data_IF_638097254995
#
_entry.id   IF_638097254995
#
_cell.length_a   1.000
_cell.length_b   1.000
_cell.length_c   1.000
_cell.angle_alpha   90.00
_cell.angle_beta   90.00
_cell.angle_gamma   90.00
#
_symmetry.space_group_name_H-M   'P 1'
#
loop_
_entity.id
_entity.type
_entity.pdbx_description
1 polymer ?
#
# COMPACT_ATOMS: atom_id res chain seq x y z
N UNK A 1 -60.94 50.17 -25.05
CA UNK A 1 -60.34 48.73 -23.90
C UNK A 1 -58.90 47.64 -24.56
N UNK A 2 -59.24 47.83 -25.90
CA UNK A 2 -58.26 46.39 -26.38
C UNK A 2 -56.71 47.81 -26.12
N UNK A 3 -56.79 49.15 -26.34
CA UNK A 3 -55.11 49.24 -26.05
C UNK A 3 -55.07 49.26 -24.33
N UNK A 4 -55.72 49.28 -23.92
CA UNK A 4 -55.56 49.26 -22.15
C UNK A 4 -54.90 47.64 -21.97
N UNK A 5 -55.11 46.70 -22.70
CA UNK A 5 -55.00 45.38 -22.91
C UNK A 5 -54.03 44.63 -22.86
N UNK A 6 -53.44 45.71 -24.43
CA UNK A 6 -52.30 45.51 -24.38
C UNK A 6 -50.92 45.93 -23.93
N UNK A 7 -51.25 47.47 -23.17
CA UNK A 7 -50.02 47.63 -22.09
C UNK A 7 -49.95 46.67 -20.90
N UNK A 8 -51.16 46.39 -20.55
CA UNK A 8 -50.94 45.27 -19.50
C UNK A 8 -49.76 44.03 -20.21
N UNK A 9 -50.52 43.68 -21.31
CA UNK A 9 -49.81 42.07 -21.42
C UNK A 9 -47.81 42.79 -21.75
N UNK A 10 -47.60 43.73 -22.36
CA UNK A 10 -46.44 44.05 -22.22
C UNK A 10 -45.94 44.48 -21.14
N UNK A 11 -46.38 45.28 -20.26
CA UNK A 11 -46.13 45.69 -19.00
C UNK A 11 -45.69 44.05 -18.20
N UNK A 12 -46.32 42.87 -18.34
CA UNK A 12 -46.63 41.83 -17.64
C UNK A 12 -45.03 40.77 -18.19
N UNK A 13 -44.46 41.26 -19.92
CA UNK A 13 -44.33 40.65 -19.86
C UNK A 13 -42.69 40.98 -19.83
N UNK A 14 -42.65 42.26 -19.63
CA UNK A 14 -41.63 43.03 -19.04
C UNK A 14 -41.13 42.82 -18.08
N UNK A 15 -42.25 42.63 -16.90
CA UNK A 15 -42.05 42.12 -15.64
C UNK A 15 -41.57 41.15 -15.41
N UNK A 16 -41.78 40.02 -16.25
CA UNK A 16 -41.47 38.52 -15.87
C UNK A 16 -39.95 38.52 -16.95
N UNK A 17 -39.75 39.32 -18.11
CA UNK A 17 -38.29 38.89 -18.11
C UNK A 17 -36.97 39.97 -17.08
N UNK A 18 -38.06 41.04 -16.77
CA UNK A 18 -36.69 41.58 -15.36
C UNK A 18 -36.49 40.78 -14.54
N UNK A 19 -37.17 39.63 -13.68
CA UNK A 19 -37.43 38.82 -12.83
C UNK A 19 -36.40 37.88 -13.58
N UNK A 20 -36.42 37.26 -14.56
CA UNK A 20 -35.34 36.82 -15.31
C UNK A 20 -34.30 36.88 -14.93
N UNK A 21 -33.74 37.97 -14.92
CA UNK A 21 -32.83 38.34 -15.40
C UNK A 21 -31.99 39.36 -14.39
N UNK A 22 -33.07 39.08 -13.24
CA UNK A 22 -32.59 39.98 -12.09
C UNK A 22 -32.63 39.27 -11.17
N UNK A 23 -33.13 38.37 -10.64
CA UNK A 23 -33.43 37.18 -9.85
C UNK A 23 -31.39 37.01 -9.51
N UNK A 24 -31.29 37.59 -8.33
CA UNK A 24 -30.13 37.17 -7.32
C UNK A 24 -29.92 35.81 -7.66
N UNK A 25 -28.49 35.83 -8.06
CA UNK A 25 -27.97 33.67 -7.87
C UNK A 25 -27.99 33.61 -6.49
N UNK A 26 -28.69 32.63 -6.90
CA UNK A 26 -28.86 31.66 -5.65
C UNK A 26 -27.82 32.11 -4.33
N UNK A 27 -28.04 31.67 -3.08
CA UNK A 27 -26.57 32.35 -2.13
C UNK A 27 -25.66 31.28 -2.45
N UNK A 28 -24.55 31.58 -2.73
CA UNK A 28 -23.20 30.64 -3.11
C UNK A 28 -23.17 30.19 -1.61
N UNK A 29 -23.44 28.90 -1.47
CA UNK A 29 -23.62 27.88 0.00
C UNK A 29 -22.12 27.79 0.35
N UNK A 30 -22.17 28.79 1.51
CA UNK A 30 -20.50 29.12 2.26
C UNK A 30 -19.99 27.40 1.63
N UNK A 31 -18.94 27.56 1.53
CA UNK A 31 -17.92 26.65 1.73
C UNK A 31 -18.15 26.14 2.90
N UNK A 32 -18.22 24.34 2.98
CA UNK A 32 -18.47 24.21 4.24
C UNK A 32 -16.95 24.39 5.60
N UNK A 33 -17.49 24.65 6.98
CA UNK A 33 -16.26 24.90 7.66
C UNK A 33 -15.58 24.31 7.39
N UNK A 34 -13.76 24.80 7.37
CA UNK A 34 -12.71 23.74 7.56
C UNK A 34 -13.30 23.04 9.02
N UNK A 35 -12.58 21.64 9.30
CA UNK A 35 -12.74 21.01 9.98
C UNK A 35 -11.84 21.21 11.45
N UNK A 36 -12.18 21.56 12.39
CA UNK A 36 -11.95 21.47 13.36
C UNK A 36 -10.36 21.35 13.70
N UNK A 37 -9.42 22.06 13.63
CA UNK A 37 -7.86 21.98 13.91
C UNK A 37 -7.55 21.32 14.96
N UNK A 38 -7.47 19.79 14.80
CA UNK A 38 -7.38 19.03 16.31
C UNK A 38 -6.33 19.90 16.90
N UNK A 39 -6.04 20.38 17.60
CA UNK A 39 -4.85 21.08 18.33
C UNK A 39 -4.13 20.02 18.77
N UNK A 40 -3.14 19.82 18.44
CA UNK A 40 -2.05 18.88 18.58
C UNK A 40 -1.93 18.34 19.70
N UNK A 41 -2.52 16.97 20.16
CA UNK A 41 -2.59 16.48 20.84
C UNK A 41 -0.85 16.21 21.38
N UNK A 42 -0.89 16.49 22.61
CA UNK A 42 0.42 16.23 22.92
C UNK A 42 0.91 14.84 23.37
N UNK A 43 0.94 13.89 22.33
CA UNK A 43 1.01 12.63 22.37
C UNK A 43 2.29 12.21 23.43
N UNK A 44 3.68 12.47 23.24
CA UNK A 44 4.41 12.74 24.51
C UNK A 44 4.07 12.67 25.99
N UNK A 45 4.16 11.96 26.37
CA UNK A 45 4.16 11.66 27.81
C UNK A 45 5.37 11.85 28.39
N UNK A 46 6.65 11.86 27.46
CA UNK A 46 7.75 11.63 28.12
C UNK A 46 9.06 12.93 27.41
N UNK A 47 9.37 13.65 28.73
CA UNK A 47 10.05 14.87 27.74
C UNK A 47 11.41 14.48 27.35
N UNK A 48 11.76 15.43 26.15
CA UNK A 48 13.16 15.19 25.63
C UNK A 48 14.20 14.39 26.52
N UNK A 49 14.49 14.96 27.97
CA UNK A 49 15.52 14.33 29.19
C UNK A 49 15.25 12.86 29.29
N UNK A 50 14.35 12.77 29.23
CA UNK A 50 13.96 11.24 29.81
C UNK A 50 13.58 10.31 28.68
N UNK A 51 13.82 10.76 27.64
CA UNK A 51 13.80 10.28 26.19
C UNK A 51 15.70 9.80 26.65
N UNK A 52 16.21 10.96 26.71
CA UNK A 52 17.61 10.74 26.55
C UNK A 52 18.48 9.84 27.67
N UNK A 53 17.68 9.42 28.62
CA UNK A 53 17.67 9.12 29.51
C UNK A 53 17.33 7.31 29.69
N UNK A 54 16.58 7.21 28.55
CA UNK A 54 15.54 6.03 27.77
C UNK A 54 16.90 4.95 26.80
N UNK A 55 17.83 6.14 25.93
CA UNK A 55 18.70 5.97 25.14
C UNK A 55 19.81 5.25 25.54
N UNK A 56 19.95 6.36 27.15
CA UNK A 56 21.38 5.57 27.48
C UNK A 56 20.96 4.46 28.14
N UNK A 57 19.92 4.02 28.18
CA UNK A 57 19.37 2.69 28.94
C UNK A 57 19.54 1.45 28.03
N UNK A 58 19.52 1.51 27.04
CA UNK A 58 19.73 0.94 25.60
C UNK A 58 20.89 0.43 25.45
N UNK A 59 21.99 1.02 25.98
CA UNK A 59 23.71 0.50 26.50
C UNK A 59 23.80 -0.41 28.04
N UNK A 60 22.85 -0.52 28.92
CA UNK A 60 22.95 -0.88 29.76
C UNK A 60 23.59 -2.42 29.84
N UNK A 61 24.05 -3.05 30.57
CA UNK A 61 24.53 -3.93 30.70
C UNK A 61 23.75 -5.06 30.88
N UNK A 62 22.61 -5.15 31.71
CA UNK A 62 21.27 -5.76 31.69
C UNK A 62 20.71 -5.73 30.43
N UNK A 63 20.46 -7.35 29.62
CA UNK A 63 20.00 -7.13 28.70
C UNK A 63 18.46 -7.30 28.52
N UNK A 64 17.48 -7.23 29.33
CA UNK A 64 16.00 -7.06 29.76
C UNK A 64 15.97 -5.45 29.65
N UNK A 65 17.09 -4.76 30.29
CA UNK A 65 17.18 -2.96 30.37
C UNK A 65 16.96 -2.54 28.88
N UNK A 66 18.15 -2.98 28.36
CA UNK A 66 17.99 -2.45 26.92
C UNK A 66 17.33 -2.83 26.03
N UNK A 67 16.62 -4.36 26.51
CA UNK A 67 15.02 -4.15 25.42
C UNK A 67 14.03 -3.53 25.24
N UNK A 68 13.92 -2.83 27.05
CA UNK A 68 12.42 -2.28 27.56
C UNK A 68 12.86 -1.16 26.83
N UNK A 69 14.21 -0.43 26.67
CA UNK A 69 14.57 0.99 26.63
C UNK A 69 14.42 1.09 25.36
N UNK A 70 14.61 0.27 24.32
CA UNK A 70 14.57 0.70 23.00
C UNK A 70 12.70 -0.14 22.51
N UNK A 71 12.10 -1.12 22.99
CA UNK A 71 10.70 -0.97 23.21
C UNK A 71 10.09 0.40 23.11
N UNK A 72 10.62 1.14 24.35
CA UNK A 72 9.82 2.10 24.74
C UNK A 72 10.05 3.40 24.02
N UNK A 73 11.36 3.82 23.21
CA UNK A 73 11.93 4.14 22.14
C UNK A 73 10.91 4.19 20.62
N UNK A 74 10.72 3.50 20.39
CA UNK A 74 9.83 2.66 18.99
C UNK A 74 8.63 3.23 19.34
N UNK A 75 7.86 2.21 20.96
CA UNK A 75 6.17 2.78 20.97
C UNK A 75 6.25 4.73 20.97
N UNK A 76 7.50 5.33 21.63
CA UNK A 76 7.31 6.79 21.32
C UNK A 76 7.40 7.42 20.20
N UNK A 77 7.87 6.68 19.01
CA UNK A 77 7.93 6.70 17.66
C UNK A 77 9.25 7.73 17.56
N UNK A 78 10.39 7.42 18.78
CA UNK A 78 11.63 8.15 18.41
C UNK A 78 12.62 7.65 17.40
N UNK A 79 13.13 8.73 16.49
CA UNK A 79 13.93 8.14 15.01
C UNK A 79 14.53 7.36 15.57
N UNK A 80 15.43 7.60 16.90
CA UNK A 80 16.45 6.68 17.40
C UNK A 80 16.52 5.61 17.66
N UNK A 81 15.37 5.29 18.00
CA UNK A 81 14.62 3.60 18.29
C UNK A 81 15.02 2.93 16.89
N UNK A 82 15.08 3.45 15.78
CA UNK A 82 14.75 2.08 14.31
C UNK A 82 16.67 1.87 14.42
N UNK A 83 17.26 2.86 14.18
CA UNK A 83 19.01 2.66 14.39
C UNK A 83 19.52 1.83 15.31
N UNK A 84 19.39 2.49 16.66
CA UNK A 84 19.52 1.54 17.62
C UNK A 84 19.01 0.08 17.90
N UNK A 85 17.81 -0.18 17.43
CA UNK A 85 17.23 -1.89 16.70
C UNK A 85 18.39 -2.16 15.88
N UNK A 86 18.69 -1.67 14.84
CA UNK A 86 19.84 -1.98 13.89
C UNK A 86 20.86 -2.59 14.45
N UNK A 87 21.69 -1.44 14.95
CA UNK A 87 22.83 -1.75 16.01
C UNK A 87 22.41 -3.19 16.90
N UNK A 88 21.32 -3.34 17.53
CA UNK A 88 21.45 -4.56 18.36
C UNK A 88 21.73 -5.71 17.86
N UNK A 89 20.35 -5.77 16.12
CA UNK A 89 20.83 -7.28 15.72
C UNK A 89 21.76 -7.34 15.39
N UNK A 90 23.15 -6.47 14.99
CA UNK A 90 24.84 -6.25 14.36
C UNK A 90 25.33 -6.79 15.68
N UNK A 91 25.00 -6.52 16.59
CA UNK A 91 26.25 -6.18 17.68
C UNK A 91 26.11 -6.83 19.44
N UNK A 92 24.58 -6.74 19.21
CA UNK A 92 24.13 -7.37 20.87
C UNK A 92 24.75 -8.44 21.21
N UNK A 93 25.38 -8.56 22.57
CA UNK A 93 26.17 -9.62 22.73
C UNK A 93 24.76 -11.17 23.03
N UNK A 94 23.56 -10.45 23.52
CA UNK A 94 23.02 -11.23 24.06
C UNK A 94 22.06 -11.76 22.68
N UNK A 95 22.12 -13.26 22.08
CA UNK A 95 21.16 -13.64 21.21
C UNK A 95 19.75 -13.15 20.82
N UNK A 96 19.32 -13.22 22.79
CA UNK A 96 18.01 -13.41 22.89
C UNK A 96 17.54 -11.93 22.47
N UNK A 97 18.10 -10.94 22.66
CA UNK A 97 18.16 -9.82 22.20
C UNK A 97 17.43 -9.76 20.76
N UNK A 98 18.90 -10.15 20.05
CA UNK A 98 18.73 -10.02 18.28
C UNK A 98 17.89 -10.67 17.95
N UNK A 99 17.31 -11.61 18.61
CA UNK A 99 16.40 -12.67 18.04
C UNK A 99 15.07 -11.98 18.29
N UNK A 100 14.47 -11.25 19.24
CA UNK A 100 13.55 -10.18 19.17
C UNK A 100 13.60 -9.01 18.40
N UNK A 101 14.95 -8.52 18.13
CA UNK A 101 14.91 -7.52 17.19
C UNK A 101 14.69 -8.41 15.51
N UNK A 102 15.05 -9.24 15.52
CA UNK A 102 14.19 -9.82 14.16
C UNK A 102 12.97 -9.90 14.03
N UNK A 103 12.22 -10.40 15.50
CA UNK A 103 10.80 -10.02 15.21
C UNK A 103 10.15 -8.85 14.67
N UNK A 104 11.17 -8.01 15.68
CA UNK A 104 10.52 -6.58 15.33
C UNK A 104 10.87 -5.71 13.61
N UNK A 105 11.94 -6.63 13.45
CA UNK A 105 12.45 -5.43 12.72
C UNK A 105 11.53 -6.42 10.82
N UNK A 106 10.81 -7.59 11.34
CA UNK A 106 10.68 -8.22 10.02
C UNK A 106 8.88 -7.75 9.86
N UNK A 107 8.21 -7.22 10.92
CA UNK A 107 7.07 -6.16 10.93
C UNK A 107 6.93 -4.58 10.41
N UNK A 108 8.51 -4.57 9.53
CA UNK A 108 9.00 -3.04 9.30
C UNK A 108 8.98 -3.09 7.49
N UNK A 109 8.95 -2.18 7.02
CA UNK A 109 9.11 -2.09 5.57
C UNK A 109 10.25 -2.89 4.96
N UNK A 110 10.50 -2.89 3.44
CA UNK A 110 11.51 -4.13 2.95
C UNK A 110 12.47 -3.00 2.78
N UNK A 111 13.11 -1.87 3.25
CA UNK A 111 14.48 -1.48 3.81
C UNK A 111 15.19 -1.97 4.51
N UNK A 112 14.30 -3.07 5.96
CA UNK A 112 14.92 -3.96 6.38
C UNK A 112 15.62 -4.96 6.39
N UNK A 113 14.77 -5.36 4.95
CA UNK A 113 15.19 -6.56 4.42
C UNK A 113 16.53 -7.33 4.44
N UNK A 114 17.86 -6.34 3.94
CA UNK A 114 19.10 -5.76 3.81
C UNK A 114 19.90 -6.58 5.44
N UNK A 115 19.29 -6.20 6.15
CA UNK A 115 19.73 -6.11 8.00
C UNK A 115 19.48 -7.53 8.03
N UNK A 116 18.08 -8.16 8.29
CA UNK A 116 17.07 -9.54 7.86
C UNK A 116 18.48 -10.21 7.40
N UNK A 117 18.95 -9.90 6.16
CA UNK A 117 19.64 -11.30 5.36
C UNK A 117 20.81 -10.98 6.07
N UNK A 118 21.41 -10.02 5.94
CA UNK A 118 23.17 -9.94 6.88
C UNK A 118 22.80 -11.31 8.02
N UNK A 119 21.78 -11.41 8.80
CA UNK A 119 21.26 -11.65 10.00
C UNK A 119 21.45 -13.49 9.61
N UNK A 120 21.13 -13.44 8.33
CA UNK A 120 21.17 -14.76 8.39
C UNK A 120 23.01 -15.53 8.54
N UNK A 121 23.76 -14.88 8.66
CA UNK A 121 25.46 -15.59 9.38
C UNK A 121 25.53 -15.06 11.00
N UNK A 122 24.36 -15.44 11.29
CA UNK A 122 24.16 -14.64 12.97
C UNK A 122 25.52 -16.10 13.30
N UNK A 123 26.04 -15.78 14.57
CA UNK A 123 26.77 -16.81 15.41
C UNK A 123 25.87 -17.85 16.31
N UNK A 124 24.68 -17.15 16.43
CA UNK A 124 23.55 -18.16 16.56
C UNK A 124 22.50 -18.69 15.91
N UNK A 125 22.41 -20.15 16.03
CA UNK A 125 21.34 -20.93 15.35
C UNK A 125 19.93 -20.33 15.50
N UNK A 126 19.46 -19.95 16.76
CA UNK A 126 17.86 -19.68 17.13
C UNK A 126 17.16 -18.32 16.01
N UNK A 127 18.73 -17.31 16.06
CA UNK A 127 18.58 -16.01 15.56
C UNK A 127 18.60 -16.55 14.24
N UNK A 128 19.10 -17.11 13.41
CA UNK A 128 19.63 -17.63 12.15
C UNK A 128 17.82 -18.16 11.71
N UNK A 129 17.30 -18.85 12.34
CA UNK A 129 16.06 -19.43 12.42
C UNK A 129 14.65 -18.62 12.15
N UNK A 130 15.21 -17.64 12.94
CA UNK A 130 14.26 -16.54 13.42
C UNK A 130 13.93 -15.58 12.31
N UNK A 131 15.63 -15.28 11.58
CA UNK A 131 15.46 -14.35 10.29
C UNK A 131 14.98 -15.63 9.60
N UNK A 132 15.00 -16.75 9.27
CA UNK A 132 14.56 -17.71 7.84
C UNK A 132 13.08 -17.45 7.85
N UNK A 133 11.74 -17.41 9.21
CA UNK A 133 10.81 -17.67 9.42
C UNK A 133 10.81 -16.08 8.94
N UNK A 134 11.03 -15.21 9.11
CA UNK A 134 11.16 -13.59 8.79
C UNK A 134 10.86 -13.05 7.20
N UNK A 135 12.25 -13.52 7.26
CA UNK A 135 12.04 -13.51 5.31
C UNK A 135 10.79 -14.36 4.69
N UNK A 136 10.63 -15.93 5.30
CA UNK A 136 9.73 -16.47 4.09
C UNK A 136 8.35 -15.91 4.52
N UNK A 137 8.01 -14.58 5.76
CA UNK A 137 6.69 -14.18 5.83
C UNK A 137 6.82 -12.80 4.85
N UNK A 138 7.56 -12.56 4.57
CA UNK A 138 7.94 -10.82 3.95
C UNK A 138 8.11 -11.21 2.53
N UNK A 139 8.29 -12.85 2.06
CA UNK A 139 7.98 -13.35 0.97
C UNK A 139 8.92 -12.43 -0.31
N UNK A 140 10.09 -11.64 0.10
CA UNK A 140 11.01 -11.09 -1.42
C UNK A 140 11.74 -11.93 -1.77
N UNK A 141 11.50 -12.60 -2.98
CA UNK A 141 12.19 -13.10 -4.20
C UNK A 141 13.97 -12.57 -3.99
N UNK A 142 13.88 -11.68 -4.08
CA UNK A 142 15.36 -10.91 -4.02
C UNK A 142 16.46 -11.72 -2.99
N UNK A 143 15.65 -12.43 -1.66
CA UNK A 143 16.43 -13.03 -1.04
C UNK A 143 16.42 -14.64 -1.08
N UNK A 144 16.09 -15.55 -2.10
CA UNK A 144 16.38 -16.85 -2.55
C UNK A 144 18.17 -17.16 -2.30
N UNK A 145 18.84 -16.10 -3.11
CA UNK A 145 20.20 -16.53 -2.95
C UNK A 145 20.66 -16.71 -1.51
N UNK A 146 20.62 -15.45 -0.56
CA UNK A 146 20.85 -15.69 0.59
C UNK A 146 20.47 -16.91 1.54
N UNK A 147 19.28 -17.30 1.20
CA UNK A 147 18.42 -18.30 1.81
C UNK A 147 18.87 -19.69 1.35
N UNK A 148 19.73 -19.82 0.11
CA UNK A 148 19.66 -20.83 -0.74
C UNK A 148 21.59 -20.91 -0.09
N UNK A 149 22.40 -20.24 0.89
CA UNK A 149 23.26 -20.43 1.46
C UNK A 149 23.34 -21.05 2.43
N UNK A 150 22.25 -20.85 3.17
CA UNK A 150 21.77 -21.22 4.59
C UNK A 150 21.63 -23.17 4.22
N UNK A 151 21.46 -23.58 3.01
CA UNK A 151 21.39 -24.87 2.70
C UNK A 151 22.63 -25.66 3.35
N UNK A 152 24.04 -25.19 3.47
CA UNK A 152 25.00 -25.39 3.93
C UNK A 152 25.13 -25.03 5.08
N UNK A 153 24.65 -25.11 5.88
CA UNK A 153 24.95 -24.38 7.48
C UNK A 153 24.96 -25.62 8.48
N UNK A 154 25.80 -25.74 9.38
CA UNK A 154 26.13 -26.56 10.35
C UNK A 154 24.83 -26.97 11.14
N UNK A 155 24.19 -26.19 11.18
CA UNK A 155 23.00 -26.56 11.87
C UNK A 155 21.76 -27.77 11.21
N UNK A 156 21.33 -28.42 11.09
CA UNK A 156 20.74 -29.11 10.41
C UNK A 156 19.23 -28.87 10.77
N UNK A 157 18.61 -28.09 11.84
CA UNK A 157 17.47 -27.35 12.07
C UNK A 157 17.46 -25.83 10.66
N UNK A 158 18.69 -25.02 10.69
CA UNK A 158 18.47 -24.31 10.07
C UNK A 158 18.71 -24.34 8.39
N UNK A 159 19.02 -25.70 7.45
CA UNK A 159 19.06 -26.40 6.73
C UNK A 159 17.44 -26.73 6.18
N UNK A 160 17.04 -27.10 7.26
CA UNK A 160 15.36 -27.82 7.06
C UNK A 160 14.79 -26.37 6.84
N UNK A 161 15.46 -25.59 7.69
CA UNK A 161 14.12 -24.14 7.87
C UNK A 161 14.77 -23.36 6.40
N UNK A 162 15.67 -23.38 6.29
CA UNK A 162 15.88 -22.78 4.55
C UNK A 162 15.15 -23.49 3.49
N UNK A 163 15.18 -24.83 3.29
CA UNK A 163 14.56 -25.97 2.34
C UNK A 163 13.05 -25.07 2.43
N UNK A 164 12.50 -25.02 3.51
CA UNK A 164 10.94 -24.94 3.86
C UNK A 164 10.69 -23.49 3.05
N UNK A 165 11.35 -22.64 3.68
CA UNK A 165 11.58 -21.02 2.97
C UNK A 165 11.37 -20.90 1.73
N UNK A 166 12.78 -21.60 0.76
CA UNK A 166 12.63 -21.82 -0.51
C UNK A 166 11.51 -22.51 -1.07
N UNK A 167 10.73 -23.26 -0.75
CA UNK A 167 9.97 -24.13 -1.08
C UNK A 167 8.68 -22.82 -1.29
N UNK A 168 8.06 -22.42 -0.41
CA UNK A 168 7.19 -21.41 -0.05
C UNK A 168 7.46 -20.34 -0.91
N UNK A 169 8.41 -19.87 -0.90
CA UNK A 169 8.75 -18.81 -2.01
C UNK A 169 8.44 -19.14 -3.51
N UNK A 170 9.15 -20.42 -3.95
CA UNK A 170 8.84 -21.05 -4.55
C UNK A 170 7.25 -20.93 -5.22
N UNK A 171 6.40 -21.58 -4.50
CA UNK A 171 4.98 -21.44 -4.63
C UNK A 171 4.05 -20.46 -4.72
N UNK A 172 4.72 -19.22 -3.74
CA UNK A 172 4.44 -18.38 -3.69
C UNK A 172 4.18 -17.65 -5.45
N UNK A 173 5.37 -17.58 -5.71
CA UNK A 173 5.86 -17.09 -6.99
C UNK A 173 4.89 -17.96 -8.11
N UNK A 174 5.02 -19.12 -8.41
CA UNK A 174 3.82 -19.81 -8.82
C UNK A 174 2.18 -19.27 -8.84
N UNK A 175 1.53 -19.06 -7.74
CA UNK A 175 0.11 -18.98 -7.64
C UNK A 175 0.27 -17.52 -8.27
N UNK A 176 1.10 -16.79 -8.26
CA UNK A 176 1.52 -15.26 -8.73
C UNK A 176 1.09 -15.25 -10.19
N UNK A 177 2.16 -16.14 -10.67
CA UNK A 177 1.84 -16.58 -11.74
C UNK A 177 0.85 -16.82 -12.55
N UNK A 178 0.29 -17.87 -12.34
CA UNK A 178 -0.92 -18.23 -12.17
C UNK A 178 -1.93 -17.75 -12.38
N UNK A 179 -2.28 -16.46 -11.18
CA UNK A 179 -2.91 -15.41 -11.13
C UNK A 179 -3.03 -14.57 -12.55
N UNK A 180 -1.46 -14.09 -12.89
CA UNK A 180 -1.13 -13.37 -13.84
C UNK A 180 -1.81 -14.04 -15.43
N UNK A 181 -1.84 -15.09 -15.71
CA UNK A 181 -1.37 -15.87 -16.56
C UNK A 181 -3.67 -15.75 -16.54
N UNK A 182 -4.67 -16.59 -15.55
CA UNK A 182 -5.58 -16.30 -15.33
C UNK A 182 -6.18 -14.67 -15.86
N UNK A 183 -5.33 -14.30 -15.63
CA UNK A 183 -5.71 -12.63 -15.84
C UNK A 183 -5.72 -12.52 -17.03
N UNK A 184 -4.71 -12.87 -17.53
CA UNK A 184 -4.40 -12.46 -18.80
C UNK A 184 -5.11 -13.04 -20.15
N UNK A 185 -5.54 -14.51 -19.89
CA UNK A 185 -6.64 -15.38 -20.90
C UNK A 185 -8.04 -14.71 -20.46
N UNK A 186 -8.36 -13.93 -19.49
CA UNK A 186 -9.70 -13.57 -19.50
C UNK A 186 -9.75 -11.98 -19.89
N UNK A 187 -8.47 -11.65 -20.13
CA UNK A 187 -8.21 -10.11 -21.23
C UNK A 187 -8.14 -10.35 -22.37
N UNK A 188 -7.83 -11.88 -22.73
CA UNK A 188 -8.06 -12.04 -24.64
C UNK A 188 -9.38 -12.45 -24.67
N UNK A 189 -10.06 -13.31 -23.99
CA UNK A 189 -11.25 -13.55 -24.20
C UNK A 189 -12.36 -12.12 -24.46
N UNK A 190 -11.83 -11.81 -23.29
CA UNK A 190 -12.80 -9.94 -23.62
C UNK A 190 -12.59 -9.36 -24.62
N UNK A 191 -11.26 -9.46 -25.15
CA UNK A 191 -10.81 -8.64 -26.18
C UNK A 191 -11.14 -9.15 -27.75
N UNK A 192 -11.57 -10.61 -27.56
CA UNK A 192 -11.70 -11.24 -29.11
C UNK A 192 -13.51 -11.14 -28.94
N UNK A 193 -13.95 -11.28 -28.02
CA UNK A 193 -15.34 -11.37 -27.87
C UNK A 193 -15.87 -9.40 -28.44
N UNK A 194 -15.10 -8.60 -27.77
CA UNK A 194 -15.17 -7.19 -28.56
C UNK A 194 -15.09 -6.74 -30.05
N UNK A 195 -13.85 -7.90 -30.52
CA UNK A 195 -13.41 -7.59 -31.77
C UNK A 195 -14.97 -8.33 -32.97
N UNK A 196 -15.25 -9.60 -32.38
CA UNK A 196 -16.21 -10.08 -32.99
C UNK A 196 -17.90 -8.76 -32.91
N UNK A 197 -18.15 -8.56 -31.83
CA UNK A 197 -18.92 -7.47 -31.51
C UNK A 197 -18.73 -6.27 -32.81
N UNK A 198 -17.61 -6.16 -33.11
CA UNK A 198 -17.20 -4.56 -33.76
C UNK A 198 -17.26 -5.55 -35.48
N UNK A 199 -16.99 -6.20 -35.71
CA UNK A 199 -17.27 -7.09 -36.97
C UNK A 199 -18.49 -7.13 -37.07
N UNK A 200 -19.20 -7.70 -36.79
CA UNK A 200 -20.59 -7.74 -36.38
C UNK A 200 -21.62 -6.53 -37.03
N UNK A 201 -21.19 -5.32 -36.05
CA UNK A 201 -21.57 -4.45 -36.43
C UNK A 201 -21.10 -3.76 -37.98
N UNK A 202 -20.44 -3.85 -38.06
CA UNK A 202 -19.56 -3.63 -39.18
C UNK A 202 -20.51 -3.85 -40.55
N UNK A 203 -20.98 -5.62 -40.64
CA UNK A 203 -21.20 -5.92 -41.40
C UNK A 203 -22.95 -5.67 -42.08
N UNK A 204 -23.45 -5.63 -40.45
CA UNK A 204 -24.72 -5.00 -40.25
C UNK A 204 -24.79 -3.55 -41.09
N UNK A 205 -24.13 -2.53 -40.85
CA UNK A 205 -23.59 -1.14 -41.45
C UNK A 205 -23.83 -1.35 -42.72
N UNK A 206 -23.09 -2.37 -43.33
CA UNK A 206 -23.33 -2.67 -44.69
C UNK A 206 -24.06 -2.90 -45.77
N UNK A 207 -24.49 -4.41 -45.02
CA UNK A 207 -26.11 -4.39 -45.17
C UNK A 207 -26.75 -3.39 -45.37
N UNK A 208 -27.13 -2.95 -44.48
CA UNK A 208 -27.77 -1.90 -44.25
C UNK A 208 -27.94 -0.42 -45.67
N UNK A 209 -26.50 -0.71 -45.82
CA UNK A 209 -26.40 0.82 -47.22
C UNK A 209 -27.04 0.21 -48.24
N UNK A 210 -26.71 -1.00 -48.66
CA UNK A 210 -26.84 -2.00 -50.41
C UNK A 210 -28.22 -2.05 -49.89
N UNK A 211 -28.95 -1.74 -48.57
CA UNK A 211 -30.44 -1.94 -49.11
C UNK A 211 -31.00 -0.34 -49.74
N UNK A 212 -30.36 0.65 -49.34
CA UNK A 212 -31.13 1.96 -49.83
C UNK A 212 -30.69 2.70 -51.15
N UNK A 213 -30.60 1.40 -51.98
CA UNK A 213 -30.38 1.93 -53.36
C UNK A 213 -31.79 2.62 -53.77
N UNK A 214 -32.07 3.69 -54.17
CA UNK A 214 -33.55 4.20 -54.98
C UNK A 214 -33.74 3.01 -55.86
N UNK A 215 -35.24 2.59 -56.23
CA UNK A 215 -35.78 2.04 -57.82
C UNK A 215 -35.08 3.17 -58.44
N UNK A 216 -34.52 2.63 -59.44
CA UNK A 216 -34.09 3.67 -60.95
C UNK A 216 -35.60 3.98 -61.57
N UNK A 217 -35.78 5.44 -61.71
CA UNK A 217 -36.62 5.64 -62.08
C UNK A 217 -36.34 5.48 -64.12
N UNK A 218 -37.28 4.83 -64.48
CA UNK A 218 -37.88 5.38 -66.05
C UNK A 218 -38.81 6.24 -66.24
#
# INVERSE_FOLDING_TARGET
MKQLIIIIVLAGAGYLAYLKFHTPPPPTAEPPAPPPVMEEVQRQLLTKEQMDRIKLASNDTDPQIRWEAVQLLISSRDPRGEEILIRMLQRDGDAGIRRNVVGVLSERGPEMTEYLVAALRDSDADVRLRVLEALQRKGDPATVGPISECLRDSEERVRLAALKTLNNLQERRNREIDEQMRKHEESVKRYEEALRKHQEAQQALQKGKGAASPPGGE
#
